data_IF_701998789728
#
_entry.id   IF_701998789728
#
_cell.length_a   1.000
_cell.length_b   1.000
_cell.length_c   1.000
_cell.angle_alpha   90.00
_cell.angle_beta   90.00
_cell.angle_gamma   90.00
#
_symmetry.space_group_name_H-M   'P 1'
#
loop_
_entity.id
_entity.type
_entity.pdbx_description
1 polymer ?
#
# COMPACT_ATOMS: atom_id res chain seq x y z
N UNK A 1 -8.14 21.13 8.58
CA UNK A 1 -7.40 20.17 7.10
C UNK A 1 -9.01 20.19 6.92
N UNK A 2 -9.09 20.17 5.35
CA UNK A 2 -10.08 19.80 4.55
C UNK A 2 -10.02 18.93 3.60
N UNK A 3 -10.82 18.11 3.41
CA UNK A 3 -10.74 16.93 2.16
C UNK A 3 -10.32 17.64 0.83
N UNK A 4 -9.26 17.15 -0.05
CA UNK A 4 -8.96 17.25 -1.18
C UNK A 4 -10.16 17.30 -2.68
N UNK A 5 -10.65 18.39 -3.28
CA UNK A 5 -11.51 18.25 -4.24
C UNK A 5 -11.24 17.29 -5.46
N UNK A 6 -9.85 16.79 -5.63
CA UNK A 6 -9.35 15.48 -6.02
C UNK A 6 -8.47 14.18 -5.57
N UNK A 7 -9.01 13.38 -5.61
CA UNK A 7 -8.09 11.89 -5.03
C UNK A 7 -7.03 11.84 -5.66
N UNK A 8 -6.07 12.61 -5.91
CA UNK A 8 -4.89 12.43 -6.63
C UNK A 8 -3.51 12.27 -5.74
N UNK A 9 -2.48 10.62 -6.14
CA UNK A 9 -1.91 10.76 -4.67
C UNK A 9 -0.87 11.62 -4.74
N UNK A 10 -1.08 13.11 -4.66
CA UNK A 10 0.10 14.56 -4.15
C UNK A 10 -1.28 15.04 -3.10
N UNK A 11 -2.26 14.67 -3.57
CA UNK A 11 -3.40 15.43 -2.50
C UNK A 11 -4.01 14.90 -1.91
N UNK A 12 -4.04 14.18 -0.74
CA UNK A 12 -4.77 13.51 0.59
C UNK A 12 -5.38 14.24 1.56
N UNK A 13 -4.74 15.32 1.75
CA UNK A 13 -5.19 16.05 3.06
C UNK A 13 -4.98 17.78 2.51
N UNK A 14 -5.63 18.60 2.67
CA UNK A 14 -5.50 19.90 2.01
C UNK A 14 -5.51 20.67 3.55
N UNK A 15 -4.96 21.55 3.82
CA UNK A 15 -4.78 22.30 4.58
C UNK A 15 -5.79 23.73 4.44
N UNK A 16 -6.65 23.98 5.52
CA UNK A 16 -7.71 24.87 5.64
C UNK A 16 -6.81 26.67 5.62
N UNK A 17 -5.64 26.86 5.54
CA UNK A 17 -4.75 28.20 5.79
C UNK A 17 -3.03 28.02 5.32
N UNK A 18 -2.74 29.20 4.92
CA UNK A 18 -1.76 29.43 4.37
C UNK A 18 -0.55 29.27 5.95
N UNK A 19 0.68 28.68 5.10
CA UNK A 19 2.15 29.15 5.68
C UNK A 19 2.37 27.85 6.05
N UNK A 20 3.01 27.70 7.58
CA UNK A 20 2.94 26.03 8.03
C UNK A 20 1.92 25.22 8.34
N UNK A 21 1.15 25.45 8.33
CA UNK A 21 -0.02 24.77 8.43
C UNK A 21 -0.18 23.91 6.55
N UNK A 22 0.32 24.62 5.90
CA UNK A 22 0.04 23.98 4.42
C UNK A 22 1.47 23.22 4.17
N UNK A 23 2.11 23.48 4.61
CA UNK A 23 3.63 22.59 4.91
C UNK A 23 3.43 21.25 5.89
N UNK A 24 2.76 21.15 6.72
CA UNK A 24 2.69 20.09 7.69
C UNK A 24 1.37 19.35 6.83
N UNK A 25 0.19 19.80 6.03
CA UNK A 25 -0.58 19.46 4.87
C UNK A 25 0.04 18.51 4.19
N UNK A 26 0.88 19.06 3.18
CA UNK A 26 2.08 18.23 2.54
C UNK A 26 2.85 17.03 2.95
N UNK A 27 3.20 17.65 4.40
CA UNK A 27 4.46 16.41 4.97
C UNK A 27 3.58 15.12 5.42
N UNK A 28 2.60 15.16 5.72
CA UNK A 28 1.32 14.23 6.23
C UNK A 28 0.74 13.50 4.77
N UNK A 29 0.82 14.50 3.63
CA UNK A 29 -0.05 13.78 2.63
C UNK A 29 1.04 12.50 2.15
N UNK A 30 2.12 13.07 2.12
CA UNK A 30 3.61 12.39 1.92
C UNK A 30 3.55 10.99 2.36
N UNK A 31 3.96 11.22 3.76
CA UNK A 31 3.72 10.54 4.68
C UNK A 31 2.77 8.99 4.28
N UNK A 32 1.16 9.56 4.23
CA UNK A 32 -0.01 8.76 4.46
C UNK A 32 0.25 7.81 2.51
N UNK A 33 1.03 8.76 1.91
CA UNK A 33 0.68 7.97 0.60
C UNK A 33 2.03 7.33 0.41
N UNK A 34 3.05 7.15 0.66
CA UNK A 34 4.65 6.21 0.94
C UNK A 34 3.64 5.41 1.69
N UNK A 35 3.22 5.40 3.07
CA UNK A 35 3.13 3.87 3.85
C UNK A 35 2.14 3.59 2.89
N UNK A 36 0.96 4.03 2.39
CA UNK A 36 0.18 3.22 1.79
C UNK A 36 0.77 2.67 0.30
N UNK A 37 1.04 3.17 -0.08
CA UNK A 37 1.93 2.35 -1.24
C UNK A 37 2.91 0.85 -0.62
N UNK A 38 3.83 1.52 0.34
CA UNK A 38 4.65 0.36 0.99
C UNK A 38 4.12 -0.27 1.39
N UNK A 39 2.49 0.00 2.73
CA UNK A 39 1.76 -1.07 2.97
C UNK A 39 0.96 -1.97 2.03
N UNK A 40 0.38 -1.57 0.76
CA UNK A 40 -0.37 -2.11 -0.17
C UNK A 40 0.92 -3.11 -0.82
N UNK A 41 1.86 -2.69 -1.00
CA UNK A 41 2.92 -3.63 -1.71
C UNK A 41 3.57 -4.54 -0.96
N UNK A 42 3.38 -4.77 0.28
CA UNK A 42 3.72 -5.28 1.30
C UNK A 42 2.64 -6.38 1.69
N UNK A 43 1.21 -6.31 1.22
CA UNK A 43 0.52 -7.29 1.82
C UNK A 43 0.43 -8.15 0.19
N UNK A 44 1.47 -7.61 -0.91
CA UNK A 44 1.37 -8.96 -1.52
C UNK A 44 1.90 -9.70 -1.49
N UNK A 45 1.27 -11.21 -1.86
CA UNK A 45 2.05 -12.67 -1.47
C UNK A 45 2.86 -13.24 -2.23
N UNK A 46 4.25 -12.31 -2.63
CA UNK A 46 4.86 -12.65 -3.25
C UNK A 46 6.11 -12.16 -2.84
N UNK A 47 7.16 -13.00 -2.93
CA UNK A 47 8.41 -12.47 -2.60
C UNK A 47 9.58 -11.47 -3.25
N UNK A 48 10.15 -11.16 -2.67
CA UNK A 48 10.40 -10.95 -1.02
C UNK A 48 9.82 -9.94 -0.24
N UNK A 49 8.27 -9.91 -0.62
CA UNK A 49 7.44 -8.72 -0.10
C UNK A 49 6.74 -9.66 1.07
N UNK A 50 6.41 -8.87 2.08
CA UNK A 50 5.64 -9.49 4.00
C UNK A 50 5.06 -9.96 3.63
N UNK A 51 4.04 -10.10 3.01
CA UNK A 51 2.76 -10.79 2.60
C UNK A 51 2.78 -11.88 2.45
N UNK A 52 4.39 -12.32 1.41
CA UNK A 52 4.38 -13.96 1.11
C UNK A 52 5.23 -14.65 2.43
N UNK A 53 5.88 -14.04 3.52
CA UNK A 53 6.06 -14.02 4.61
C UNK A 53 4.89 -14.73 5.70
N UNK A 54 3.76 -13.72 5.89
CA UNK A 54 2.29 -13.73 6.15
C UNK A 54 1.25 -14.86 5.59
N UNK A 55 1.26 -15.06 4.55
CA UNK A 55 0.91 -16.36 3.96
C UNK A 55 1.52 -17.76 4.36
N UNK A 56 2.65 -17.74 4.44
CA UNK A 56 3.45 -18.64 5.36
C UNK A 56 2.83 -18.98 6.86
N UNK A 57 2.33 -18.37 7.30
CA UNK A 57 1.99 -18.37 8.83
C UNK A 57 0.23 -19.39 8.66
N UNK A 58 -0.27 -18.41 7.88
CA UNK A 58 -2.22 -19.24 7.53
C UNK A 58 -1.64 -20.55 6.89
N UNK A 59 -0.34 -20.52 6.35
CA UNK A 59 -0.47 -22.05 5.67
C UNK A 59 -0.50 -23.20 6.04
N UNK A 60 -0.90 -24.19 6.45
CA UNK A 60 -0.74 -25.59 7.21
C UNK A 60 0.77 -25.96 6.97
N UNK A 61 1.04 -26.36 8.17
CA UNK A 61 2.58 -27.02 8.44
C UNK A 61 3.03 -28.05 7.48
N UNK A 62 2.19 -28.55 6.45
CA UNK A 62 2.63 -29.80 5.12
C UNK A 62 3.24 -28.90 4.28
N UNK A 63 2.62 -27.48 4.29
CA UNK A 63 2.85 -26.51 2.93
C UNK A 63 4.04 -25.41 3.30
N UNK A 64 3.82 -24.52 4.49
CA UNK A 64 4.90 -24.31 5.00
C UNK A 64 6.30 -24.68 4.46
N UNK A 65 6.99 -26.04 4.91
CA UNK A 65 8.31 -26.01 4.88
C UNK A 65 8.46 -25.69 3.09
N UNK A 66 7.89 -26.13 2.03
CA UNK A 66 7.87 -26.04 1.14
C UNK A 66 7.70 -24.34 0.44
N UNK A 67 7.00 -23.60 0.99
CA UNK A 67 6.82 -22.57 1.07
C UNK A 67 7.55 -21.92 1.12
N UNK A 68 8.36 -22.02 2.50
CA UNK A 68 9.26 -21.58 3.00
C UNK A 68 10.97 -21.77 1.97
N UNK A 69 11.19 -23.23 1.44
CA UNK A 69 12.05 -23.05 0.60
C UNK A 69 12.14 -22.85 -0.96
N UNK A 70 11.06 -22.12 -1.21
CA UNK A 70 10.39 -21.78 -2.19
C UNK A 70 11.17 -20.41 -2.43
N UNK A 71 10.37 -19.93 -1.14
CA UNK A 71 11.22 -17.85 -0.98
C UNK A 71 12.38 -17.74 -0.76
N UNK A 72 13.45 -18.89 -0.65
CA UNK A 72 14.76 -18.83 -0.48
C UNK A 72 15.37 -18.53 -1.73
N UNK A 73 14.54 -18.71 -2.80
CA UNK A 73 15.33 -18.82 -3.99
C UNK A 73 15.66 -17.12 -4.70
N UNK A 74 16.48 -16.81 -4.88
CA UNK A 74 16.92 -15.59 -5.22
C UNK A 74 16.10 -14.87 -6.77
N UNK A 75 15.81 -15.41 -7.98
CA UNK A 75 15.77 -15.99 -8.90
C UNK A 75 13.90 -15.53 -8.90
N UNK A 76 13.53 -16.06 -7.66
CA UNK A 76 11.67 -15.97 -7.61
C UNK A 76 11.75 -14.94 -6.45
N UNK A 77 12.43 -14.03 -6.40
CA UNK A 77 12.17 -12.95 -5.09
C UNK A 77 12.43 -11.70 -6.69
N UNK A 78 12.92 -11.86 -7.70
CA UNK A 78 13.03 -11.21 -8.97
C UNK A 78 11.44 -11.14 -9.89
N UNK A 79 11.49 -12.46 -10.06
CA UNK A 79 10.15 -12.33 -11.06
C UNK A 79 8.88 -12.10 -9.59
N UNK A 80 8.75 -12.14 -8.40
CA UNK A 80 7.88 -11.75 -7.84
C UNK A 80 7.80 -10.53 -7.21
N UNK A 81 8.92 -9.88 -7.49
CA UNK A 81 9.26 -8.17 -7.67
C UNK A 81 8.83 -7.66 -9.35
N UNK A 82 8.43 -8.20 -10.02
CA UNK A 82 7.86 -7.90 -11.79
C UNK A 82 6.92 -8.52 -11.30
N UNK A 83 6.25 -9.27 -11.12
CA UNK A 83 4.65 -9.68 -11.24
C UNK A 83 3.84 -8.78 -10.22
N UNK A 84 4.51 -8.31 -8.64
CA UNK A 84 4.08 -7.30 -8.06
C UNK A 84 3.79 -6.67 -8.56
N UNK A 85 4.87 -6.00 -9.52
CA UNK A 85 4.61 -4.33 -10.33
C UNK A 85 3.79 -4.42 -11.17
N UNK A 86 3.26 -5.71 -11.63
CA UNK A 86 2.09 -5.80 -12.77
C UNK A 86 0.97 -5.82 -11.66
N UNK A 87 0.91 -6.30 -10.92
CA UNK A 87 -0.47 -6.81 -10.07
C UNK A 87 -0.75 -5.25 -9.08
N UNK A 88 0.49 -4.49 -8.82
CA UNK A 88 0.00 -3.60 -7.95
C UNK A 88 -1.17 -2.41 -8.52
N UNK A 89 -1.07 -1.70 -9.63
CA UNK A 89 -1.87 -1.06 -10.37
C UNK A 89 -3.36 -1.21 -9.81
N UNK A 90 -4.06 -2.40 -10.25
CA UNK A 90 -5.58 -2.74 -10.10
C UNK A 90 -5.56 -3.19 -8.46
N UNK A 91 -4.34 -3.37 -7.84
CA UNK A 91 -4.58 -3.91 -6.36
C UNK A 91 -4.52 -2.24 -5.35
N UNK A 92 -3.94 -1.55 -5.69
CA UNK A 92 -3.78 0.10 -5.48
C UNK A 92 -4.86 0.53 -5.73
N UNK A 93 -5.62 0.71 -6.69
CA UNK A 93 -6.82 1.58 -7.19
C UNK A 93 -8.03 1.46 -5.78
N UNK A 94 -8.85 0.11 -5.84
CA UNK A 94 -9.48 0.02 -4.34
C UNK A 94 -9.28 0.48 -3.59
N UNK A 95 -7.81 0.12 -2.98
CA UNK A 95 -7.06 0.01 -1.63
C UNK A 95 -7.23 1.43 -0.94
N UNK A 96 -6.33 2.37 -2.40
CA UNK A 96 -6.44 4.01 -2.12
C UNK A 96 -7.76 4.78 -1.85
N UNK A 97 -8.90 4.24 -3.12
CA UNK A 97 -9.66 4.83 -2.56
C UNK A 97 -10.43 4.17 -0.98
N UNK A 98 -10.20 2.90 -0.80
CA UNK A 98 -11.10 2.67 0.47
C UNK A 98 -10.15 3.27 2.25
N UNK A 99 -9.08 3.50 1.54
CA UNK A 99 -8.08 4.66 2.53
C UNK A 99 -8.56 6.09 2.89
N UNK A 100 -8.88 6.23 1.53
CA UNK A 100 -9.37 7.59 1.66
C UNK A 100 -10.80 8.26 2.30
N UNK A 101 -11.98 6.89 1.60
CA UNK A 101 -12.86 6.97 2.40
C UNK A 101 -13.36 6.35 4.30
N UNK A 102 -11.76 5.79 4.56
CA UNK A 102 -11.57 5.65 5.64
C UNK A 102 -11.27 6.58 6.22
N UNK A 103 -10.75 7.95 5.95
CA UNK A 103 -10.08 9.10 5.91
C UNK A 103 -10.91 10.01 6.62
N UNK A 104 -11.86 10.29 5.28
CA UNK A 104 -13.13 11.06 5.12
C UNK A 104 -13.93 10.72 4.61
N UNK A 105 -14.67 10.15 6.10
CA UNK A 105 -16.22 9.36 6.00
C UNK A 105 -17.13 10.22 5.30
N UNK A 106 -17.14 11.04 5.11
CA UNK A 106 -18.19 11.87 4.47
C UNK A 106 -18.03 12.71 3.41
N UNK A 107 -16.97 12.53 2.80
CA UNK A 107 -16.75 12.74 0.86
C UNK A 107 -16.53 11.25 0.19
N UNK A 108 -17.89 10.94 0.12
CA UNK A 108 -17.66 9.18 -0.72
C UNK A 108 -16.85 9.28 -2.11
N UNK A 109 -15.40 9.27 -2.35
CA UNK A 109 -14.86 9.11 -3.62
C UNK A 109 -14.78 7.49 -4.16
N UNK A 110 -14.80 8.34 -5.39
CA UNK A 110 -15.42 7.05 -6.41
C UNK A 110 -13.88 6.23 -7.00
#
# INVERSE_FOLDING_TARGET
FAAPEQATFSSVVAASGGGVAAGVATLLSILFSLNLVLGVFNLIPLPPLDGSAALALVLPDRWRRVWLDFLRQPMLSWAGLLLAWRLFPPLFAPLHTLALNLLWPGFLYR
#
